data_IF_711825673098
#
_entry.id   IF_711825673098
#
_cell.length_a   1.000
_cell.length_b   1.000
_cell.length_c   1.000
_cell.angle_alpha   90.00
_cell.angle_beta   90.00
_cell.angle_gamma   90.00
#
_symmetry.space_group_name_H-M   'P 1'
#
loop_
_entity.id
_entity.type
_entity.pdbx_description
1 polymer ?
#
# COMPACT_ATOMS: atom_id res chain seq x y z
N UNK A 1 -7.23 22.66 9.90
CA UNK A 1 -5.97 22.33 10.55
C UNK A 1 -5.02 23.70 10.86
N UNK A 2 -4.97 24.21 9.82
CA UNK A 2 -4.20 25.75 10.25
C UNK A 2 -4.80 26.27 11.72
N UNK A 3 -5.61 26.32 11.82
CA UNK A 3 -6.90 26.55 13.05
C UNK A 3 -6.31 25.91 14.44
N UNK A 4 -5.80 24.99 14.40
CA UNK A 4 -5.18 24.06 15.11
C UNK A 4 -3.56 24.52 15.72
N UNK A 5 -3.03 24.24 17.26
CA UNK A 5 -1.81 24.84 17.33
C UNK A 5 -0.51 23.70 16.86
N UNK A 6 0.59 23.78 16.51
CA UNK A 6 1.68 23.53 15.65
C UNK A 6 1.69 22.03 16.23
N UNK A 7 1.61 21.90 17.81
CA UNK A 7 1.75 20.86 18.39
C UNK A 7 0.45 19.80 18.56
N UNK A 8 -0.39 20.51 18.22
CA UNK A 8 -1.57 19.19 18.35
C UNK A 8 -1.34 18.40 17.30
N UNK A 9 -1.67 17.37 18.32
CA UNK A 9 -1.31 15.22 17.46
C UNK A 9 -1.52 15.24 16.42
N UNK A 10 -2.74 15.76 15.44
CA UNK A 10 -3.44 15.63 14.35
C UNK A 10 -1.85 16.41 12.92
N UNK A 11 -1.61 17.66 13.86
CA UNK A 11 -0.76 18.36 13.15
C UNK A 11 0.61 17.95 13.20
N UNK A 12 0.96 17.37 14.03
CA UNK A 12 2.10 17.39 14.56
C UNK A 12 2.63 15.39 13.64
N UNK A 13 1.56 14.88 13.69
CA UNK A 13 1.47 13.68 12.88
C UNK A 13 1.43 14.03 11.21
N UNK A 14 1.00 15.02 10.74
CA UNK A 14 1.08 15.60 9.24
C UNK A 14 1.96 15.69 8.80
N UNK A 15 2.88 16.56 9.65
CA UNK A 15 4.38 17.06 9.83
C UNK A 15 5.51 15.96 9.68
N UNK A 16 5.32 15.02 10.47
CA UNK A 16 5.94 14.01 10.83
C UNK A 16 6.24 12.75 9.52
N UNK A 17 5.10 12.67 8.81
CA UNK A 17 4.88 11.91 7.75
C UNK A 17 4.30 12.47 6.40
N UNK A 18 4.89 13.67 6.33
CA UNK A 18 4.57 14.47 4.87
C UNK A 18 4.61 14.17 3.77
N UNK A 19 5.57 13.45 3.11
CA UNK A 19 6.00 12.65 2.09
C UNK A 19 6.03 11.33 1.98
N UNK A 20 5.93 10.34 1.86
CA UNK A 20 6.40 9.29 1.95
C UNK A 20 6.34 8.49 0.53
N UNK A 21 6.81 7.11 0.62
CA UNK A 21 6.69 6.11 -0.26
C UNK A 21 5.72 4.98 -0.62
N UNK A 22 5.49 4.53 0.34
CA UNK A 22 4.11 3.77 1.16
C UNK A 22 2.55 4.48 0.51
N UNK A 23 1.90 3.10 0.16
CA UNK A 23 0.53 3.65 0.05
C UNK A 23 -0.26 2.66 0.43
N UNK A 24 -1.67 2.59 -0.56
CA UNK A 24 -2.92 1.52 0.01
C UNK A 24 -3.19 1.08 -1.84
N UNK A 25 -3.89 0.18 -1.65
CA UNK A 25 -4.33 -0.27 -2.70
C UNK A 25 -5.46 0.35 -3.46
N UNK A 26 -6.33 1.13 -3.02
CA UNK A 26 -6.73 2.16 -3.13
C UNK A 26 -6.09 3.71 -3.58
N UNK A 27 -4.80 3.91 -2.73
CA UNK A 27 -4.13 5.05 -3.62
C UNK A 27 -3.39 4.54 -4.92
N UNK A 28 -3.22 2.81 -4.92
CA UNK A 28 -2.58 2.73 -6.59
C UNK A 28 -3.49 2.78 -7.76
N UNK A 29 -5.13 2.32 -7.47
CA UNK A 29 -5.92 2.69 -8.74
C UNK A 29 -6.40 4.09 -8.60
N UNK A 30 -6.40 4.97 -7.59
CA UNK A 30 -6.25 6.68 -8.07
C UNK A 30 -5.38 6.95 -8.54
N UNK A 31 -4.07 6.39 -8.69
CA UNK A 31 -3.15 6.82 -9.51
C UNK A 31 -3.63 6.73 -11.02
N UNK A 32 -3.56 5.05 -11.05
CA UNK A 32 -4.02 4.61 -12.39
C UNK A 32 -5.38 4.80 -13.07
N UNK A 33 -6.12 5.30 -11.98
CA UNK A 33 -7.46 6.12 -13.04
C UNK A 33 -6.91 7.38 -13.75
N UNK A 34 -6.36 8.14 -12.80
CA UNK A 34 -5.77 9.28 -13.07
C UNK A 34 -4.85 9.75 -13.89
N UNK A 35 -4.09 9.01 -14.31
CA UNK A 35 -2.67 8.77 -14.94
C UNK A 35 -2.02 7.92 -15.90
N UNK A 36 -3.24 6.69 -15.66
CA UNK A 36 -3.03 5.67 -16.59
C UNK A 36 -1.37 4.58 -15.81
N UNK A 37 -0.81 3.94 -16.75
CA UNK A 37 0.76 2.95 -16.75
C UNK A 37 1.32 3.59 -17.90
N UNK A 38 2.35 2.89 -17.90
CA UNK A 38 3.47 2.78 -19.02
C UNK A 38 4.40 1.71 -18.69
N UNK A 39 4.47 1.41 -19.85
CA UNK A 39 5.82 0.43 -19.84
C UNK A 39 7.19 0.29 -19.20
N UNK A 40 8.05 0.42 -18.43
CA UNK A 40 9.14 -0.20 -17.78
C UNK A 40 9.86 0.75 -18.61
N UNK A 41 10.27 0.13 -20.02
CA UNK A 41 11.00 1.14 -21.15
C UNK A 41 10.90 2.35 -21.51
N UNK A 42 9.55 2.86 -21.15
CA UNK A 42 9.18 4.08 -21.87
C UNK A 42 9.11 5.39 -20.10
N UNK A 43 9.49 4.75 -18.79
CA UNK A 43 9.85 5.45 -18.18
C UNK A 43 10.66 4.81 -17.03
N UNK A 44 12.13 4.19 -17.29
CA UNK A 44 12.72 3.74 -16.59
C UNK A 44 13.03 4.31 -15.19
N UNK A 45 14.09 3.43 -14.57
CA UNK A 45 14.09 3.16 -12.66
C UNK A 45 15.52 4.61 -13.25
N UNK A 46 15.54 5.33 -12.18
CA UNK A 46 16.35 6.08 -11.59
C UNK A 46 17.18 6.49 -10.35
N UNK A 47 18.65 6.19 -10.07
CA UNK A 47 18.85 6.46 -9.02
C UNK A 47 17.56 6.69 -7.91
N UNK A 48 17.08 7.51 -7.69
CA UNK A 48 16.00 7.99 -6.84
C UNK A 48 15.49 7.35 -6.66
N UNK A 49 14.49 6.72 -7.74
CA UNK A 49 13.35 5.54 -7.64
C UNK A 49 13.92 4.32 -7.08
N UNK A 50 15.12 3.71 -7.47
CA UNK A 50 15.70 2.78 -6.81
C UNK A 50 16.65 2.93 -4.81
N UNK A 51 16.51 4.70 -4.63
CA UNK A 51 17.20 5.29 -3.64
C UNK A 51 16.70 6.51 -3.28
N UNK A 52 15.57 6.59 -2.53
CA UNK A 52 14.33 7.72 -2.62
C UNK A 52 15.03 8.48 -1.41
N UNK A 53 15.23 8.33 0.11
CA UNK A 53 15.84 8.66 1.03
C UNK A 53 16.18 9.75 0.81
N UNK A 54 17.21 10.39 -0.11
CA UNK A 54 17.97 11.87 -0.28
C UNK A 54 16.77 12.71 -0.57
N UNK A 55 16.18 12.32 -1.91
CA UNK A 55 14.65 12.92 -2.50
C UNK A 55 14.06 13.57 -1.64
N UNK A 56 13.25 12.25 -0.90
CA UNK A 56 12.44 12.37 0.01
C UNK A 56 12.49 13.15 1.62
N UNK A 57 13.77 13.19 1.57
CA UNK A 57 14.22 14.27 2.50
C UNK A 57 14.45 16.06 2.19
N UNK A 58 14.40 16.04 1.00
CA UNK A 58 14.60 17.44 0.10
C UNK A 58 12.67 17.68 -0.21
N UNK A 59 12.01 16.62 -0.17
CA UNK A 59 10.77 16.83 -0.50
C UNK A 59 9.78 16.93 0.64
N UNK A 60 10.45 16.48 2.04
CA UNK A 60 9.44 16.82 3.36
C UNK A 60 10.09 18.06 3.54
N UNK A 61 11.32 18.70 2.81
CA UNK A 61 11.38 20.13 3.84
C UNK A 61 11.10 21.19 3.17
N UNK A 62 10.69 21.24 1.83
CA UNK A 62 9.40 21.89 0.68
C UNK A 62 8.39 21.46 1.30
N UNK A 63 7.45 20.57 2.16
CA UNK A 63 6.38 20.23 2.12
C UNK A 63 6.22 21.06 3.52
N UNK A 64 7.70 21.23 4.89
CA UNK A 64 7.08 21.42 5.96
C UNK A 64 7.07 23.12 5.94
N UNK A 65 7.98 23.62 5.13
CA UNK A 65 7.74 24.97 4.64
C UNK A 65 6.88 25.61 3.82
N UNK A 66 6.18 24.87 3.32
CA UNK A 66 5.26 25.62 2.58
C UNK A 66 4.08 25.31 3.32
N UNK A 67 3.94 23.82 4.32
CA UNK A 67 3.27 24.03 5.59
C UNK A 67 3.19 24.83 6.35
N UNK A 68 4.14 25.88 6.79
CA UNK A 68 4.58 26.98 7.84
C UNK A 68 4.13 28.40 6.96
N UNK A 69 4.15 28.28 5.52
CA UNK A 69 3.83 29.81 5.01
C UNK A 69 2.45 29.83 4.46
N UNK A 70 1.56 28.92 4.28
CA UNK A 70 -0.04 28.69 4.60
C UNK A 70 -0.84 29.18 6.21
N UNK A 71 0.35 28.32 6.72
CA UNK A 71 -0.18 28.67 8.64
C UNK A 71 -0.17 30.15 9.08
N UNK A 72 1.30 30.72 8.34
CA UNK A 72 1.47 31.78 8.43
C UNK A 72 0.67 33.15 8.36
N UNK A 73 0.25 33.03 7.12
CA UNK A 73 -0.83 33.09 6.28
C UNK A 73 -2.13 33.17 6.83
N UNK A 74 -2.45 32.05 6.84
CA UNK A 74 -3.74 32.02 8.04
C UNK A 74 -3.85 33.12 9.13
N UNK A 75 -2.86 32.80 10.15
CA UNK A 75 -2.58 33.01 11.36
C UNK A 75 -2.84 35.03 10.98
N UNK A 76 -1.99 35.68 9.83
CA UNK A 76 -1.67 36.93 9.92
C UNK A 76 -3.26 37.31 8.91
N UNK A 77 -4.55 36.34 9.01
CA UNK A 77 -6.14 36.90 8.05
C UNK A 77 -5.81 36.99 6.86
N UNK A 78 -4.80 36.37 6.16
CA UNK A 78 -4.41 36.95 4.84
C UNK A 78 -5.37 36.72 3.73
N UNK A 79 -6.04 35.97 3.93
CA UNK A 79 -7.03 35.27 2.60
C UNK A 79 -6.70 34.16 2.02
N UNK A 80 -7.47 33.97 1.50
CA UNK A 80 -7.65 32.34 0.54
C UNK A 80 -6.65 32.46 -0.54
N UNK A 81 -6.29 33.76 -0.98
CA UNK A 81 -5.74 33.73 -2.33
C UNK A 81 -4.22 33.84 -1.74
N UNK A 82 -3.92 33.98 -1.00
CA UNK A 82 -2.61 34.09 -0.83
C UNK A 82 -1.91 33.04 -0.25
N UNK A 83 -2.51 31.90 0.71
CA UNK A 83 -2.66 31.02 0.93
C UNK A 83 -2.58 30.14 -0.24
N UNK A 84 -3.52 29.98 -1.20
CA UNK A 84 -3.60 29.35 -2.49
C UNK A 84 -2.12 29.72 -3.59
N UNK A 85 -1.50 30.68 -2.92
CA UNK A 85 -0.22 31.09 -4.25
C UNK A 85 0.76 30.62 -3.38
N UNK A 86 0.82 29.88 -2.11
CA UNK A 86 2.00 29.60 -1.34
C UNK A 86 1.99 28.02 -1.48
N UNK A 87 0.58 27.34 -1.09
CA UNK A 87 0.88 26.13 -2.22
C UNK A 87 1.55 26.03 -3.00
N UNK A 88 0.80 26.54 -4.28
CA UNK A 88 0.96 26.71 -5.62
C UNK A 88 2.86 26.66 -5.93
N UNK A 89 3.16 27.80 -5.15
CA UNK A 89 4.81 28.19 -5.13
C UNK A 89 5.28 27.11 -3.98
N UNK A 90 4.88 26.40 -3.67
CA UNK A 90 5.49 25.06 -2.92
C UNK A 90 5.60 23.80 -3.90
N UNK A 91 4.09 23.61 -4.59
CA UNK A 91 4.01 22.52 -5.43
C UNK A 91 4.81 22.59 -6.59
N UNK A 92 5.13 24.11 -7.56
CA UNK A 92 5.88 24.05 -8.35
C UNK A 92 7.66 23.79 -7.65
N UNK A 93 8.08 23.73 -7.04
CA UNK A 93 9.36 23.38 -6.20
C UNK A 93 9.34 21.86 -6.03
N UNK A 94 8.30 21.24 -5.79
CA UNK A 94 8.03 20.05 -5.41
C UNK A 94 7.92 19.22 -6.84
N UNK A 95 7.37 19.76 -7.89
CA UNK A 95 7.61 18.99 -8.95
C UNK A 95 8.74 19.29 -9.66
N UNK A 96 9.65 20.50 -9.91
CA UNK A 96 11.31 20.23 -10.22
C UNK A 96 12.08 19.30 -9.41
N UNK A 97 11.64 19.35 -7.90
CA UNK A 97 12.68 18.64 -7.53
C UNK A 97 12.48 16.82 -7.85
N UNK A 98 11.18 16.41 -8.46
CA UNK A 98 10.47 15.29 -8.70
C UNK A 98 11.31 14.89 -9.93
N UNK A 99 10.80 15.67 -10.96
CA UNK A 99 11.33 15.71 -12.41
C UNK A 99 13.01 15.73 -12.45
N UNK A 100 13.67 16.41 -11.70
CA UNK A 100 15.42 15.95 -11.83
C UNK A 100 15.46 14.78 -11.23
N UNK A 101 14.81 14.32 -10.07
CA UNK A 101 15.07 13.35 -9.62
C UNK A 101 14.96 12.13 -10.61
N UNK A 102 13.69 11.91 -11.18
CA UNK A 102 12.71 10.96 -11.31
C UNK A 102 12.96 10.82 -13.24
N UNK A 103 12.84 11.78 -14.03
CA UNK A 103 12.37 12.51 -14.97
C UNK A 103 11.12 12.96 -15.06
N UNK A 104 10.33 13.60 -16.26
CA UNK A 104 9.66 13.92 -16.56
C UNK A 104 8.55 13.28 -16.62
N UNK A 105 7.26 12.48 -16.43
CA UNK A 105 6.66 11.85 -17.13
C UNK A 105 6.08 11.91 -18.56
N UNK A 106 5.89 10.86 -19.38
CA UNK A 106 6.13 11.09 -20.57
C UNK A 106 4.28 11.12 -20.82
N UNK A 107 4.30 12.39 -21.49
CA UNK A 107 2.61 12.74 -22.17
C UNK A 107 1.97 11.34 -23.24
N UNK A 108 3.23 11.28 -23.88
CA UNK A 108 2.81 10.23 -24.52
C UNK A 108 4.07 9.07 -25.32
N UNK A 109 3.86 7.72 -25.58
CA UNK A 109 5.41 6.95 -26.03
C UNK A 109 4.76 6.14 -27.13
N UNK A 110 6.09 5.39 -27.48
CA UNK A 110 5.66 4.33 -28.90
C UNK A 110 5.61 2.92 -28.10
N UNK A 111 4.97 2.22 -28.26
CA UNK A 111 5.12 1.06 -27.59
C UNK A 111 5.20 -0.37 -28.83
N UNK A 112 6.33 -0.70 -28.65
CA UNK A 112 6.75 -2.09 -29.36
C UNK A 112 7.32 -2.86 -28.76
N UNK A 113 7.70 -3.88 -29.05
CA UNK A 113 7.77 -5.28 -28.11
C UNK A 113 8.21 -6.58 -29.33
N UNK A 114 8.90 -7.33 -28.53
CA UNK A 114 9.00 -8.75 -29.20
C UNK A 114 8.10 -9.85 -28.06
N UNK A 115 7.25 -10.42 -29.26
CA UNK A 115 6.40 -11.54 -28.49
C UNK A 115 7.58 -13.25 -28.17
N UNK A 116 6.23 -14.16 -27.43
CA UNK A 116 7.59 -15.12 -27.18
C UNK A 116 8.17 -16.18 -28.29
N UNK A 117 7.20 -15.66 -29.62
CA UNK A 117 8.06 -16.50 -30.53
C UNK A 117 9.09 -15.37 -31.08
N UNK A 118 9.72 -14.33 -30.39
CA UNK A 118 10.54 -13.65 -31.14
C UNK A 118 10.14 -12.89 -32.30
N UNK A 119 8.59 -12.41 -32.57
CA UNK A 119 8.30 -11.43 -33.73
C UNK A 119 8.10 -10.03 -32.76
N UNK A 120 8.79 -9.22 -34.13
CA UNK A 120 8.19 -7.68 -33.78
C UNK A 120 7.01 -7.57 -34.00
N UNK A 121 6.41 -6.69 -32.48
CA UNK A 121 5.41 -6.11 -32.70
C UNK A 121 5.21 -4.53 -32.14
N UNK A 122 4.19 -3.92 -32.94
CA UNK A 122 4.16 -2.66 -32.57
C UNK A 122 3.07 -1.95 -32.60
N UNK A 123 2.03 -0.87 -31.67
CA UNK A 123 1.07 -0.62 -31.46
C UNK A 123 0.93 0.93 -31.38
N UNK A 124 2.07 1.53 -32.00
CA UNK A 124 1.59 3.04 -32.25
C UNK A 124 1.99 3.53 -31.32
N UNK A 125 1.92 5.07 -31.43
CA UNK A 125 1.74 6.19 -30.15
C UNK A 125 0.54 5.93 -29.98
N UNK A 126 0.74 6.12 -28.16
CA UNK A 126 -0.12 6.52 -26.99
C UNK A 126 0.25 7.30 -25.77
N UNK A 127 -0.89 7.60 -25.11
CA UNK A 127 -0.55 7.91 -23.91
C UNK A 127 -1.20 7.15 -23.07
N UNK A 128 -0.24 7.44 -21.33
CA UNK A 128 -0.36 6.12 -20.34
C UNK A 128 -1.35 5.81 -20.33
N UNK A 129 -2.92 6.54 -20.47
CA UNK A 129 -4.44 6.36 -19.88
C UNK A 129 -5.11 5.58 -21.54
N UNK A 130 -5.11 5.75 -22.67
CA UNK A 130 -4.62 4.58 -23.66
C UNK A 130 -3.90 3.29 -23.25
N UNK A 131 -2.83 3.38 -22.81
CA UNK A 131 -2.37 2.07 -22.75
C UNK A 131 -2.48 1.44 -21.44
N UNK A 132 -3.59 1.91 -20.62
CA UNK A 132 -3.98 1.39 -19.09
C UNK A 132 -5.71 0.60 -19.73
N UNK A 133 -6.08 1.45 -20.68
CA UNK A 133 -7.56 1.03 -21.52
C UNK A 133 -7.42 -0.32 -22.19
N UNK A 134 -6.09 -0.29 -22.80
CA UNK A 134 -6.19 -1.33 -24.02
C UNK A 134 -5.28 -2.34 -23.06
N UNK A 135 -4.31 -2.19 -22.36
CA UNK A 135 -3.81 -3.55 -22.03
C UNK A 135 -3.90 -3.76 -20.44
N UNK A 136 -4.42 -3.16 -19.70
CA UNK A 136 -4.96 -3.61 -18.43
C UNK A 136 -6.31 -4.44 -18.73
N UNK A 137 -6.06 -5.84 -18.39
CA UNK A 137 -7.04 -6.45 -18.04
C UNK A 137 -8.04 -6.63 -17.08
N UNK A 138 -7.36 -6.03 -15.73
CA UNK A 138 -7.95 -6.45 -14.56
C UNK A 138 -8.79 -5.34 -14.05
N UNK A 139 -10.14 -5.90 -13.86
CA UNK A 139 -10.81 -4.56 -13.77
C UNK A 139 -10.84 -3.80 -11.81
N UNK A 140 -9.39 -3.15 -11.76
CA UNK A 140 -9.24 -2.71 -10.77
C UNK A 140 -10.09 -2.18 -9.98
N UNK A 141 -10.76 -1.25 -10.45
CA UNK A 141 -12.00 -0.63 -9.81
C UNK A 141 -13.00 -1.37 -9.04
N UNK A 142 -13.29 -2.87 -9.78
CA UNK A 142 -14.07 -3.65 -8.62
C UNK A 142 -13.43 -4.61 -7.75
N UNK A 143 -12.51 -3.89 -7.50
CA UNK A 143 -11.56 -4.57 -6.52
C UNK A 143 -11.64 -3.83 -4.77
N UNK A 144 -11.90 -4.99 -4.11
CA UNK A 144 -12.56 -4.31 -2.69
C UNK A 144 -10.97 -4.62 -1.61
N UNK A 145 -10.74 -3.62 -0.99
CA UNK A 145 -9.82 -3.90 0.13
C UNK A 145 -10.27 -4.72 1.51
N UNK A 146 -10.07 -6.20 1.61
CA UNK A 146 -10.70 -6.59 2.76
C UNK A 146 -8.95 -6.56 4.25
N UNK A 147 -9.45 -6.33 5.41
CA UNK A 147 -8.57 -6.34 6.15
C UNK A 147 -8.75 -7.78 7.54
N UNK A 148 -7.81 -8.05 8.12
CA UNK A 148 -8.29 -8.23 9.09
C UNK A 148 -7.24 -7.56 10.68
N UNK A 149 -8.56 -6.86 11.54
CA UNK A 149 -8.20 -6.00 12.68
C UNK A 149 -8.80 -6.67 14.05
N UNK A 150 -8.58 -7.36 14.35
CA UNK A 150 -9.07 -7.98 15.75
C UNK A 150 -9.03 -7.30 16.91
N UNK A 151 -8.73 -5.89 16.87
CA UNK A 151 -9.14 -5.01 18.13
C UNK A 151 -10.44 -4.82 18.81
N UNK A 152 -11.32 -5.05 19.43
CA UNK A 152 -12.37 -4.75 19.97
C UNK A 152 -13.35 -3.25 19.32
N UNK A 153 -12.15 -2.33 18.89
CA UNK A 153 -12.40 -0.82 18.36
C UNK A 153 -13.08 -1.48 16.84
N UNK A 154 -12.69 -2.70 16.55
CA UNK A 154 -12.48 -2.89 15.02
C UNK A 154 -13.53 -4.08 14.72
N UNK A 155 -15.03 -3.68 14.86
CA UNK A 155 -15.76 -5.05 14.69
C UNK A 155 -15.72 -5.61 13.32
N UNK A 156 -15.96 -7.15 13.01
CA UNK A 156 -15.97 -7.16 11.64
C UNK A 156 -17.59 -7.36 11.16
N UNK A 157 -17.22 -7.17 9.44
CA UNK A 157 -18.45 -6.80 8.71
C UNK A 157 -18.69 -5.75 8.98
N UNK A 158 -17.73 -4.56 9.30
CA UNK A 158 -17.87 -2.79 9.24
C UNK A 158 -16.45 -2.47 8.34
N UNK A 159 -16.68 -1.28 7.87
CA UNK A 159 -16.19 -0.61 6.48
C UNK A 159 -15.55 0.42 7.67
N UNK A 160 -14.42 0.67 7.18
CA UNK A 160 -13.47 2.00 8.22
C UNK A 160 -12.61 2.80 6.89
N UNK A 161 -12.22 3.93 7.15
CA UNK A 161 -11.50 4.97 7.08
C UNK A 161 -10.17 5.57 7.21
N UNK A 162 -9.31 5.79 6.87
CA UNK A 162 -8.47 6.55 8.31
C UNK A 162 -8.19 8.38 7.40
N UNK A 163 -8.49 8.96 8.54
CA UNK A 163 -8.01 10.41 8.66
C UNK A 163 -6.89 10.53 7.61
N UNK A 164 -7.41 11.71 6.55
CA UNK A 164 -5.64 12.24 5.56
C UNK A 164 -4.96 11.14 5.38
N UNK A 165 -5.19 9.76 5.19
CA UNK A 165 -4.72 8.47 4.18
C UNK A 165 -4.86 9.15 2.91
N UNK A 166 -4.44 9.02 2.25
CA UNK A 166 -4.57 9.34 0.35
C UNK A 166 -3.41 9.84 -0.23
N UNK A 167 -3.91 10.01 -1.53
CA UNK A 167 -2.58 10.80 -2.68
C UNK A 167 -3.24 11.24 -3.74
N UNK A 168 -4.54 11.34 -4.15
CA UNK A 168 -5.28 11.64 -4.88
C UNK A 168 -6.28 13.15 -4.46
N UNK A 169 -6.24 14.44 -4.52
CA UNK A 169 -7.64 15.12 -3.70
C UNK A 169 -8.32 14.40 -4.66
N UNK A 170 -9.81 14.63 -4.18
CA UNK A 170 -11.17 14.43 -4.70
C UNK A 170 -10.99 12.74 -5.57
N UNK A 171 -9.97 11.61 -5.00
CA UNK A 171 -9.99 10.68 -5.60
C UNK A 171 -11.49 9.56 -4.45
N UNK A 172 -11.79 8.66 -4.95
CA UNK A 172 -12.32 8.10 -3.77
C UNK A 172 -11.22 7.48 -2.28
N UNK A 173 -11.85 7.44 -1.11
CA UNK A 173 -11.19 7.12 0.01
C UNK A 173 -10.61 6.32 0.20
N UNK A 174 -9.43 5.37 0.75
CA UNK A 174 -9.31 4.70 1.16
C UNK A 174 -10.21 3.62 1.65
N UNK A 175 -10.79 2.50 1.53
CA UNK A 175 -11.89 1.73 2.13
C UNK A 175 -11.35 0.74 2.40
N UNK A 176 -11.56 -0.27 3.81
CA UNK A 176 -11.29 -1.64 3.99
C UNK A 176 -12.50 -2.21 4.70
N UNK A 177 -12.87 -3.33 4.48
CA UNK A 177 -14.08 -4.03 4.87
C UNK A 177 -13.36 -5.29 5.73
N UNK A 178 -13.34 -4.55 7.57
CA UNK A 178 -12.85 -5.96 8.53
C UNK A 178 -13.05 -7.30 8.73
N UNK A 179 -12.22 -7.97 8.34
CA UNK A 179 -13.56 -9.41 8.53
C UNK A 179 -12.65 -10.54 9.17
N UNK A 180 -13.09 -11.69 9.59
CA UNK A 180 -11.91 -12.62 9.78
C UNK A 180 -10.78 -13.32 8.90
N UNK A 181 -9.59 -13.45 9.83
CA UNK A 181 -8.44 -13.79 9.38
C UNK A 181 -8.57 -15.60 8.58
N UNK A 182 -9.36 -16.06 8.76
CA UNK A 182 -9.72 -17.36 8.02
C UNK A 182 -10.36 -17.17 6.76
N UNK A 183 -11.79 -16.19 6.91
CA UNK A 183 -12.14 -15.53 5.61
C UNK A 183 -11.03 -15.03 4.45
N UNK A 184 -10.04 -13.95 4.67
CA UNK A 184 -9.21 -14.02 4.19
C UNK A 184 -8.46 -15.00 3.50
N UNK A 185 -7.59 -15.98 4.35
CA UNK A 185 -7.34 -17.16 3.88
C UNK A 185 -8.28 -17.92 2.60
N UNK A 186 -9.24 -17.89 2.83
CA UNK A 186 -10.75 -18.53 1.90
C UNK A 186 -10.52 -17.99 0.38
N UNK A 187 -10.78 -16.47 0.55
CA UNK A 187 -10.73 -15.85 -0.48
C UNK A 187 -9.13 -16.04 -1.36
N UNK A 188 -8.54 -15.44 -0.47
CA UNK A 188 -6.79 -16.08 -1.40
C UNK A 188 -6.63 -17.15 -1.95
N UNK A 189 -7.11 -18.37 -1.09
CA UNK A 189 -7.08 -19.90 -2.15
C UNK A 189 -7.93 -19.33 -2.96
N UNK A 190 -9.08 -19.76 -3.11
CA UNK A 190 -10.33 -19.21 -4.07
C UNK A 190 -9.65 -18.61 -5.40
N UNK A 191 -9.28 -17.57 -5.05
CA UNK A 191 -8.67 -16.82 -6.43
C UNK A 191 -7.11 -17.24 -6.96
N UNK A 192 -6.12 -18.05 -5.86
CA UNK A 192 -5.08 -18.94 -6.47
C UNK A 192 -5.33 -20.24 -7.54
N UNK A 193 -6.31 -20.68 -6.91
CA UNK A 193 -7.28 -22.20 -7.62
C UNK A 193 -7.91 -21.33 -9.11
N UNK A 194 -8.08 -20.27 -9.01
CA UNK A 194 -8.95 -19.57 -9.90
C UNK A 194 -7.84 -19.21 -11.14
N UNK A 195 -6.54 -18.97 -10.64
CA UNK A 195 -5.11 -18.89 -10.97
C UNK A 195 -5.40 -17.11 -11.01
N UNK A 196 -5.88 -16.57 -10.26
CA UNK A 196 -5.16 -15.22 -10.08
C UNK A 196 -5.01 -14.56 -8.77
N UNK A 197 -3.48 -13.91 -8.80
CA UNK A 197 -2.47 -13.78 -8.02
C UNK A 197 -2.96 -12.87 -7.07
N UNK A 198 -2.77 -12.22 -5.46
CA UNK A 198 -3.47 -11.66 -4.50
C UNK A 198 -2.63 -10.64 -4.00
N UNK A 199 -3.22 -9.65 -3.76
CA UNK A 199 -1.89 -8.59 -3.61
C UNK A 199 -2.24 -8.88 -2.20
N UNK A 200 -1.32 -8.41 -1.09
CA UNK A 200 -1.37 -8.57 0.50
C UNK A 200 -0.43 -7.68 1.06
N UNK A 201 -1.10 -7.15 2.39
CA UNK A 201 -0.38 -6.64 3.19
C UNK A 201 -0.15 -6.93 4.52
N UNK A 202 0.99 -6.98 5.09
CA UNK A 202 2.08 -7.87 6.36
C UNK A 202 2.80 -6.87 7.13
N UNK A 203 3.42 -7.73 8.42
CA UNK A 203 4.31 -7.43 9.25
C UNK A 203 5.53 -7.92 8.29
N UNK A 204 6.44 -7.82 7.37
CA UNK A 204 7.21 -8.47 6.64
C UNK A 204 8.42 -9.34 7.55
N UNK A 205 8.58 -7.86 9.02
CA UNK A 205 10.02 -8.44 9.48
C UNK A 205 9.93 -9.32 10.30
N UNK A 206 9.05 -10.00 10.32
CA UNK A 206 8.70 -10.84 11.82
C UNK A 206 8.87 -12.26 11.70
N UNK A 207 9.64 -12.94 12.14
CA UNK A 207 10.09 -14.60 12.70
C UNK A 207 10.30 -14.95 10.94
N UNK A 208 10.74 -13.92 10.59
CA UNK A 208 11.50 -14.52 8.82
C UNK A 208 12.64 -14.47 8.63
N UNK A 209 13.18 -14.91 7.71
CA UNK A 209 14.61 -15.49 7.40
C UNK A 209 14.89 -14.95 6.17
N UNK A 210 15.34 -13.82 5.57
CA UNK A 210 15.28 -13.32 4.38
C UNK A 210 16.20 -14.01 2.99
N UNK A 211 16.92 -14.36 3.92
CA UNK A 211 18.26 -15.24 2.64
C UNK A 211 17.45 -16.70 2.07
N UNK A 212 16.80 -17.78 3.02
CA UNK A 212 16.35 -18.52 2.82
C UNK A 212 14.86 -18.18 2.07
N UNK A 213 14.79 -17.15 2.31
CA UNK A 213 13.06 -16.81 1.83
C UNK A 213 11.98 -17.39 2.61
N UNK A 214 11.98 -17.68 4.03
CA UNK A 214 11.26 -18.42 4.87
C UNK A 214 9.97 -17.42 5.93
N UNK A 215 8.98 -17.65 5.98
CA UNK A 215 8.07 -17.13 7.05
C UNK A 215 7.50 -18.27 8.09
N UNK A 216 7.40 -18.29 8.94
CA UNK A 216 6.71 -19.36 10.25
C UNK A 216 6.66 -18.23 11.56
N UNK A 217 5.80 -18.63 11.78
CA UNK A 217 5.45 -18.06 13.33
C UNK A 217 5.77 -18.37 14.02
N UNK A 218 7.09 -19.19 14.35
CA UNK A 218 7.93 -19.82 15.24
C UNK A 218 9.18 -20.42 14.40
N UNK A 219 9.40 -19.65 13.14
CA UNK A 219 10.66 -19.90 13.17
C UNK A 219 12.36 -19.76 14.07
N UNK A 220 12.34 -18.61 14.83
CA UNK A 220 13.01 -18.56 15.61
C UNK A 220 12.51 -18.50 17.15
N UNK A 221 13.20 -19.60 17.90
CA UNK A 221 12.79 -19.90 19.23
C UNK A 221 13.48 -18.73 20.64
N UNK A 222 12.69 -17.51 19.75
CA UNK A 222 13.24 -16.15 21.09
C UNK A 222 12.86 -16.70 22.58
N UNK A 223 11.52 -16.72 22.76
CA UNK A 223 11.23 -17.44 24.53
C UNK A 223 12.27 -17.98 24.97
N UNK A 224 13.37 -19.51 24.20
CA UNK A 224 13.79 -20.32 24.82
C UNK A 224 15.45 -19.49 25.02
N UNK A 225 15.54 -19.04 23.74
CA UNK A 225 16.57 -18.19 23.83
C UNK A 225 17.22 -16.96 25.68
N UNK A 226 15.89 -16.47 24.92
CA UNK A 226 16.30 -15.10 26.17
C UNK A 226 15.46 -15.40 27.52
N UNK A 227 15.23 -16.75 27.46
CA UNK A 227 14.15 -17.42 29.12
C UNK A 227 13.11 -16.18 29.09
N UNK A 228 12.27 -15.67 28.10
CA UNK A 228 11.16 -14.82 28.85
C UNK A 228 9.93 -14.83 27.94
N UNK A 229 8.69 -14.91 28.09
CA UNK A 229 7.37 -14.88 27.13
C UNK A 229 7.53 -13.65 26.76
N UNK A 230 6.68 -14.32 25.08
CA UNK A 230 5.88 -13.38 23.78
C UNK A 230 5.00 -13.23 23.80
N UNK A 231 3.99 -13.02 25.02
CA UNK A 231 2.42 -13.50 25.27
C UNK A 231 1.88 -12.61 24.37
N UNK A 232 1.88 -11.36 23.60
CA UNK A 232 1.19 -10.46 22.69
C UNK A 232 0.43 -11.19 22.07
N UNK A 233 -0.96 -11.34 22.05
CA UNK A 233 -2.18 -11.55 20.82
C UNK A 233 -1.86 -10.27 19.82
N UNK A 234 -2.75 -10.71 18.66
CA UNK A 234 -2.23 -9.78 17.33
C UNK A 234 -3.16 -8.70 17.59
N UNK A 235 -4.09 -8.22 18.45
CA UNK A 235 -5.25 -7.24 18.68
C UNK A 235 -4.29 -6.58 19.81
N UNK A 236 -3.73 -6.81 20.94
CA UNK A 236 -2.42 -5.78 22.28
C UNK A 236 -1.27 -5.99 20.84
N UNK A 237 -0.69 -6.35 20.20
CA UNK A 237 0.63 -5.95 19.74
C UNK A 237 0.34 -4.91 18.15
N UNK A 238 -1.69 -4.80 17.72
CA UNK A 238 -1.38 -3.70 17.05
C UNK A 238 -1.33 -2.18 17.75
N UNK A 239 -2.32 -2.64 19.16
CA UNK A 239 -2.49 -1.69 20.29
C UNK A 239 -1.52 -1.04 20.86
N UNK A 240 0.05 -1.73 21.13
CA UNK A 240 0.80 -1.60 21.75
C UNK A 240 1.90 -1.59 20.82
N UNK A 241 1.50 -1.16 19.35
CA UNK A 241 2.76 -0.35 18.47
C UNK A 241 4.03 -1.56 18.01
N UNK A 242 3.43 -3.01 18.38
CA UNK A 242 4.24 -3.62 18.46
C UNK A 242 4.47 -4.51 16.91
N UNK A 243 3.42 -5.21 16.11
CA UNK A 243 2.89 -4.96 14.40
C UNK A 243 2.18 -3.85 14.09
N UNK A 244 2.75 -3.35 12.70
CA UNK A 244 1.42 -3.02 12.16
C UNK A 244 1.98 -3.87 10.11
N UNK A 245 1.12 -3.22 9.82
CA UNK A 245 1.39 -3.38 7.73
C UNK A 245 2.88 -2.77 7.73
N UNK A 246 3.39 -3.14 7.09
CA UNK A 246 4.87 -3.06 6.59
C UNK A 246 5.28 -2.89 5.44
N UNK A 247 5.11 -3.54 4.31
CA UNK A 247 5.02 -4.44 3.32
C UNK A 247 3.84 -5.06 2.63
N UNK A 248 3.97 -4.70 1.34
CA UNK A 248 3.00 -5.45 -0.07
C UNK A 248 3.63 -6.79 -0.36
N UNK A 249 3.21 -7.78 -0.96
CA UNK A 249 3.81 -8.66 -1.70
C UNK A 249 2.17 -9.09 -2.60
N UNK A 250 2.89 -10.39 -3.07
CA UNK A 250 1.78 -10.95 -4.16
C UNK A 250 1.71 -12.76 -3.72
N UNK A 251 0.66 -13.07 -3.48
CA UNK A 251 0.31 -14.67 -3.71
C UNK A 251 0.34 -15.13 -5.06
N UNK A 252 1.54 -16.29 -5.19
CA UNK A 252 1.32 -16.58 -6.85
C UNK A 252 0.78 -18.35 -6.54
N UNK A 253 0.83 -18.69 -5.27
CA UNK A 253 0.38 -20.16 -5.18
C UNK A 253 0.07 -20.69 -3.66
N UNK A 254 -0.28 -21.32 -3.61
CA UNK A 254 -1.06 -22.01 -2.38
C UNK A 254 -1.32 -23.97 -2.46
N UNK A 255 0.06 -24.08 -1.34
CA UNK A 255 0.35 -26.01 -1.11
C UNK A 255 -1.33 -25.93 0.17
N UNK A 256 -2.04 -27.09 -0.99
CA UNK A 256 -3.31 -26.83 -0.13
C UNK A 256 -3.16 -28.87 -0.03
N UNK A 257 -4.07 -28.88 1.49
CA UNK A 257 -3.54 -30.10 2.39
C UNK A 257 -5.31 -30.32 2.84
N UNK A 258 -5.65 -31.48 2.82
CA UNK A 258 -7.45 -31.97 2.94
C UNK A 258 -7.99 -30.52 3.00
N UNK A 259 -8.33 -29.70 1.50
CA UNK A 259 -8.85 -28.29 1.81
C UNK A 259 -8.28 -27.69 2.51
N UNK A 260 -7.61 -27.72 3.49
CA UNK A 260 -6.66 -26.06 4.12
C UNK A 260 -5.64 -26.15 3.81
N UNK A 261 -5.45 -24.34 3.09
CA UNK A 261 -3.82 -23.63 3.53
C UNK A 261 -3.12 -24.82 3.97
N UNK A 262 -1.68 -25.10 3.41
CA UNK A 262 -0.65 -25.23 4.42
C UNK A 262 0.50 -24.13 4.46
N UNK A 263 0.75 -23.92 3.28
CA UNK A 263 1.97 -22.70 2.60
C UNK A 263 1.58 -22.00 1.48
N UNK A 264 2.12 -20.69 1.80
CA UNK A 264 1.45 -19.51 0.13
C UNK A 264 3.18 -19.32 -0.01
N UNK A 265 2.91 -19.52 -1.80
CA UNK A 265 4.08 -18.70 -2.32
C UNK A 265 3.96 -17.24 -2.81
N UNK A 266 5.25 -17.14 -2.20
CA UNK A 266 5.10 -15.14 -2.43
C UNK A 266 5.79 -14.69 -2.73
N UNK A 267 5.70 -14.02 -4.50
CA UNK A 267 6.77 -13.28 -4.60
C UNK A 267 7.06 -11.84 -3.88
N UNK A 268 8.19 -11.36 -3.61
CA UNK A 268 8.26 -10.53 -2.99
C UNK A 268 9.24 -9.50 -4.33
N UNK A 269 9.51 -8.45 -3.80
CA UNK A 269 10.42 -7.04 -4.58
C UNK A 269 11.76 -6.61 -4.31
N UNK A 270 12.09 -7.87 -3.74
CA UNK A 270 14.08 -7.72 -3.29
C UNK A 270 15.39 -8.32 -4.01
N UNK A 271 14.49 -8.05 -5.41
CA UNK A 271 15.68 -8.81 -6.02
C UNK A 271 15.58 -9.97 -6.43
N UNK A 272 15.95 -10.99 -7.25
CA UNK A 272 16.18 -12.48 -7.23
C UNK A 272 17.43 -12.76 -6.59
N UNK A 273 17.82 -12.53 -5.85
CA UNK A 273 19.12 -12.82 -4.81
C UNK A 273 18.61 -13.23 -3.46
N UNK A 274 17.59 -13.32 -3.25
CA UNK A 274 16.90 -13.69 -1.86
C UNK A 274 15.57 -14.85 -2.07
N UNK A 275 15.52 -15.54 -1.05
CA UNK A 275 14.84 -16.70 -1.40
C UNK A 275 14.88 -17.29 -2.36
N UNK A 276 14.12 -17.83 -2.72
CA UNK A 276 13.68 -18.87 -4.00
C UNK A 276 13.67 -17.91 -5.70
N UNK A 277 14.80 -17.16 -6.31
CA UNK A 277 14.76 -16.66 -6.92
C UNK A 277 13.90 -14.96 -7.25
N UNK A 278 14.00 -14.64 -5.83
CA UNK A 278 13.26 -13.52 -5.13
C UNK A 278 11.59 -14.22 -4.83
N UNK A 279 11.73 -15.09 -4.95
CA UNK A 279 9.87 -16.09 -4.28
C UNK A 279 10.62 -16.65 -2.81
N UNK A 280 9.66 -15.79 -1.58
CA UNK A 280 9.20 -16.85 -0.46
C UNK A 280 8.31 -17.87 -0.32
N UNK A 281 8.34 -18.33 1.03
CA UNK A 281 7.63 -19.66 1.69
C UNK A 281 6.99 -18.96 2.73
N UNK A 282 5.94 -18.75 2.49
CA UNK A 282 4.89 -18.80 4.18
C UNK A 282 4.13 -19.51 4.67
N UNK A 283 4.84 -20.24 5.79
CA UNK A 283 3.74 -21.18 6.60
C UNK A 283 1.97 -20.86 6.75
N UNK A 284 1.05 -21.53 6.71
CA UNK A 284 0.02 -20.97 7.42
C UNK A 284 -0.17 -19.91 8.70
N UNK A 285 0.57 -20.64 9.76
CA UNK A 285 0.65 -20.14 11.10
C UNK A 285 1.52 -18.56 10.94
N UNK A 286 2.04 -18.22 10.19
CA UNK A 286 2.50 -16.99 10.27
C UNK A 286 1.31 -15.99 9.08
N UNK A 287 0.68 -16.79 8.06
CA UNK A 287 -0.23 -16.05 7.49
C UNK A 287 -1.47 -15.30 9.18
N UNK A 288 -1.60 -16.36 10.02
CA UNK A 288 -2.66 -15.96 11.09
C UNK A 288 -2.34 -14.82 11.80
N UNK A 289 -1.09 -14.72 12.10
CA UNK A 289 -0.17 -13.70 13.05
C UNK A 289 0.08 -12.58 12.14
N UNK A 290 -0.07 -12.33 11.15
CA UNK A 290 0.82 -10.97 10.87
C UNK A 290 0.47 -10.54 9.29
N UNK A 291 -0.74 -11.31 8.83
CA UNK A 291 -0.98 -10.84 7.77
C UNK A 291 -2.58 -9.97 8.12
N UNK A 292 -2.37 -8.72 7.17
CA UNK A 292 -3.12 -7.88 7.64
C UNK A 292 -4.54 -7.88 6.52
N UNK A 293 -4.08 -8.04 5.14
CA UNK A 293 -4.92 -7.08 4.16
C UNK A 293 -4.80 -8.07 3.02
N UNK A 294 -5.54 -7.72 2.05
CA UNK A 294 -5.88 -8.64 0.85
C UNK A 294 -6.56 -7.59 0.07
N UNK A 295 -6.14 -7.62 -1.38
CA UNK A 295 -7.47 -7.00 -2.42
C UNK A 295 -7.92 -8.03 -3.30
N UNK A 296 -9.07 -8.22 -3.23
CA UNK A 296 -10.08 -9.24 -4.17
C UNK A 296 -11.20 -8.37 -4.48
N UNK A 297 -11.58 -9.16 -5.89
CA UNK A 297 -12.96 -8.92 -6.70
C UNK A 297 -13.84 -8.66 -5.57
N UNK A 298 -14.69 -7.87 -5.77
CA UNK A 298 -15.77 -7.46 -4.77
C UNK A 298 -17.00 -8.87 -4.64
N UNK A 299 -16.73 -9.46 -5.63
CA UNK A 299 -17.79 -11.16 -6.13
C UNK A 299 -17.19 -12.19 -5.05
N UNK A 300 -15.88 -12.33 -4.87
CA UNK A 300 -15.10 -12.86 -3.80
C UNK A 300 -15.50 -12.74 -2.89
N UNK A 301 -16.45 -12.17 -2.15
CA UNK A 301 -16.97 -11.59 -0.96
C UNK A 301 -18.64 -12.45 -0.58
N UNK A 302 -18.71 -13.00 0.46
CA UNK A 302 -19.71 -13.45 0.95
C UNK A 302 -21.03 -11.98 0.71
N UNK A 303 -22.19 -12.48 0.54
CA UNK A 303 -23.82 -11.34 -0.15
C UNK A 303 -23.60 -10.39 1.48
N UNK A 304 -23.87 -10.89 2.37
CA UNK A 304 -23.76 -10.06 3.58
C UNK A 304 -22.42 -8.97 3.32
N UNK A 305 -21.33 -9.38 3.52
CA UNK A 305 -20.57 -8.66 3.52
C UNK A 305 -20.20 -7.79 2.20
N UNK A 306 -20.48 -8.46 0.95
CA UNK A 306 -20.97 -7.22 -0.04
C UNK A 306 -21.87 -5.86 0.29
N UNK A 307 -23.24 -6.51 1.15
CA UNK A 307 -23.93 -5.16 1.79
C UNK A 307 -23.29 -4.57 2.96
N UNK A 308 -22.63 -5.40 3.13
CA UNK A 308 -21.34 -4.21 4.48
C UNK A 308 -20.85 -3.24 3.46
N UNK A 309 -20.09 -3.27 2.68
CA UNK A 309 -19.23 -2.75 2.16
C UNK A 309 -19.72 -1.44 1.63
N UNK A 310 -21.02 -1.52 1.27
CA UNK A 310 -21.87 -0.02 0.61
C UNK A 310 -21.98 0.82 1.67
N UNK A 311 -21.67 0.42 3.27
CA UNK A 311 -22.02 1.00 4.81
C UNK A 311 -20.70 2.22 4.31
N UNK A 312 -21.09 3.33 4.76
CA UNK A 312 -20.73 4.81 5.45
C UNK A 312 -19.09 4.08 6.21
N UNK A 313 -18.10 4.17 5.76
CA UNK A 313 -17.33 3.90 6.59
C UNK A 313 -16.48 4.64 7.99
N UNK A 314 -16.27 3.77 9.09
CA UNK A 314 -15.91 4.28 10.17
C UNK A 314 -14.27 4.78 10.22
N UNK A 315 -14.02 6.62 10.31
CA UNK A 315 -12.96 6.65 10.22
C UNK A 315 -12.39 6.64 11.63
N UNK A 316 -10.99 6.07 11.21
CA UNK A 316 -10.23 5.85 12.12
C UNK A 316 -9.25 7.28 12.18
N UNK A 317 -8.75 7.51 13.39
CA UNK A 317 -7.19 8.42 13.28
C UNK A 317 -6.26 8.53 12.70
N UNK A 318 -5.53 9.55 12.12
CA UNK A 318 -4.27 9.36 11.29
C UNK A 318 -3.30 8.95 11.32
N UNK A 319 -3.20 8.31 13.06
CA UNK A 319 -2.06 7.42 13.20
C UNK A 319 -2.55 6.15 13.23
N UNK A 320 -3.42 5.45 13.02
CA UNK A 320 -4.27 4.17 13.22
C UNK A 320 -3.03 3.00 12.63
N UNK A 321 -2.61 2.06 13.34
CA UNK A 321 -1.66 0.77 12.85
C UNK A 321 -2.00 0.75 11.24
N UNK A 322 -3.37 0.64 11.08
CA UNK A 322 -4.35 -0.39 9.67
C UNK A 322 -3.82 0.75 8.37
N UNK A 323 -3.24 2.48 8.69
CA UNK A 323 -3.04 3.00 7.74
C UNK A 323 -1.64 2.89 7.01
N UNK A 324 -0.81 1.85 7.88
CA UNK A 324 0.51 2.16 7.32
C UNK A 324 0.76 0.65 5.91
N UNK A 325 1.39 1.49 5.56
CA UNK A 325 1.95 -0.04 4.48
C UNK A 325 3.39 0.68 3.55
N UNK A 326 4.28 -0.38 3.96
CA UNK A 326 5.47 -0.16 3.40
C UNK A 326 6.07 1.34 4.13
N UNK A 327 6.35 1.67 5.31
CA UNK A 327 6.50 2.92 5.84
C UNK A 327 7.39 2.56 7.01
#
# INVERSE_FOLDING_TARGET
TADRPVDDRTVAWLLQRGVEDGGQWDMFVNLVRKHGVVPKTAMPETESSSNSARMNSMLNYQYRQGAKQIRDSYAAESGLDQMRASKQKTLNAIFQILSIHLGTPPAQFHWQWRDRDSHFQRDGEMTPLEFAEKYITTPMEDYVCVVHDPRETSPAGRTFTIQYLGNVLDGPPIKYLNVDIDLIKQMAQHMLEDGKPVWMGCDTGKQMHRDLGLWDAELFDYPGVYNADFSLDKAARLEYHQTRMTHAMLFTGVDVVDGKPRRWRVENSWDEKVGDKGFFLMNDSWFAEYMFEIAVPKNYLPADLQKAWELEPIVLPPWDPMGSLAA
#
